data_IF_935201996377
#
_entry.id   IF_935201996377
#
_cell.length_a   1.000
_cell.length_b   1.000
_cell.length_c   1.000
_cell.angle_alpha   90.00
_cell.angle_beta   90.00
_cell.angle_gamma   90.00
#
_symmetry.space_group_name_H-M   'P 1'
#
loop_
_entity.id
_entity.type
_entity.pdbx_description
1 polymer ?
#
# COMPACT_ATOMS: atom_id res chain seq x y z
N UNK A 1 27.30 46.75 71.34
CA UNK A 1 26.62 46.46 69.76
C UNK A 1 26.96 44.82 69.55
N UNK A 2 26.08 43.69 69.09
CA UNK A 2 25.99 42.69 69.10
C UNK A 2 25.88 41.96 67.60
N UNK A 3 26.89 41.99 66.52
CA UNK A 3 26.31 41.63 65.35
C UNK A 3 26.15 40.31 65.11
N UNK A 4 24.46 39.83 64.92
CA UNK A 4 24.29 38.41 64.29
C UNK A 4 24.42 38.72 62.78
N UNK A 5 25.06 37.36 62.40
CA UNK A 5 25.59 36.27 61.55
C UNK A 5 24.60 35.58 61.09
N UNK A 6 23.87 35.99 59.90
CA UNK A 6 23.22 35.03 59.38
C UNK A 6 23.49 33.91 58.25
N UNK A 7 23.40 32.99 58.47
CA UNK A 7 24.07 31.82 57.68
C UNK A 7 23.28 31.38 56.81
N UNK A 8 23.26 31.99 55.54
CA UNK A 8 22.03 31.34 54.42
C UNK A 8 22.53 29.74 53.84
N UNK A 9 22.02 28.61 54.85
CA UNK A 9 21.88 27.28 53.91
C UNK A 9 21.05 27.33 52.68
N UNK A 10 21.72 27.28 51.13
CA UNK A 10 21.29 26.84 50.24
C UNK A 10 21.26 24.90 50.13
N UNK A 11 20.14 24.80 49.59
CA UNK A 11 19.43 23.56 49.48
C UNK A 11 19.54 23.26 47.93
N UNK A 12 20.66 22.61 47.90
CA UNK A 12 20.29 22.23 46.45
C UNK A 12 20.09 21.13 45.92
N UNK A 13 18.03 20.89 45.83
CA UNK A 13 17.23 20.17 44.92
C UNK A 13 18.14 20.09 43.59
N UNK A 14 19.09 18.62 43.41
CA UNK A 14 19.37 17.84 42.56
C UNK A 14 17.87 16.89 42.68
N UNK A 15 17.33 17.66 41.20
CA UNK A 15 16.10 16.94 40.21
C UNK A 15 16.80 16.15 39.56
N UNK A 16 16.54 14.69 39.48
CA UNK A 16 16.39 13.46 38.98
C UNK A 16 15.31 13.64 37.63
N UNK A 17 15.64 14.29 36.80
CA UNK A 17 14.75 13.51 35.49
C UNK A 17 15.24 12.58 35.07
N UNK A 18 14.41 11.95 35.33
CA UNK A 18 14.13 10.87 34.61
C UNK A 18 13.94 10.13 33.44
N UNK A 19 14.72 10.30 32.64
CA UNK A 19 14.39 10.29 31.24
C UNK A 19 13.21 8.65 30.90
N UNK A 20 12.10 9.43 30.83
CA UNK A 20 10.96 8.17 30.30
C UNK A 20 11.56 8.14 28.59
N UNK A 21 12.43 6.55 28.35
CA UNK A 21 12.89 6.71 27.23
C UNK A 21 10.67 6.49 26.39
N UNK A 22 10.55 7.53 25.31
CA UNK A 22 9.90 6.98 24.64
C UNK A 22 9.93 5.70 23.62
N UNK A 23 9.22 4.13 24.44
CA UNK A 23 9.24 3.31 23.70
C UNK A 23 9.10 3.75 22.11
N UNK A 24 9.22 3.52 21.10
CA UNK A 24 9.60 3.58 19.42
C UNK A 24 8.40 2.95 19.52
N UNK A 25 6.92 3.45 19.60
CA UNK A 25 5.82 2.98 19.08
C UNK A 25 5.95 2.75 17.60
N UNK A 26 6.09 1.36 17.47
CA UNK A 26 6.40 0.73 15.53
C UNK A 26 5.11 1.35 14.81
N UNK A 27 5.56 1.89 13.55
CA UNK A 27 4.28 2.35 12.73
C UNK A 27 3.10 1.18 12.62
N UNK A 28 2.19 2.00 12.53
CA UNK A 28 1.21 1.44 12.16
C UNK A 28 1.29 0.20 11.24
N UNK A 29 0.47 -0.85 10.70
CA UNK A 29 0.77 -1.76 9.93
C UNK A 29 0.76 -1.30 8.42
N UNK A 30 -0.31 -0.63 8.35
CA UNK A 30 -0.51 -0.05 6.78
C UNK A 30 0.66 0.97 6.78
N UNK A 31 1.10 1.76 7.48
CA UNK A 31 2.27 2.74 7.19
C UNK A 31 3.60 2.17 6.86
N UNK A 32 3.65 0.39 7.51
CA UNK A 32 4.43 -0.23 7.10
C UNK A 32 4.37 -0.70 5.93
N UNK A 33 3.19 -0.89 5.32
CA UNK A 33 2.85 -1.92 4.27
C UNK A 33 2.63 -0.75 3.22
N UNK A 34 2.49 0.61 3.18
CA UNK A 34 2.66 1.78 2.20
C UNK A 34 3.77 1.78 1.80
N UNK A 35 5.10 1.70 3.07
CA UNK A 35 6.63 2.17 2.46
C UNK A 35 6.87 0.93 1.64
N UNK A 36 6.45 -0.22 1.95
CA UNK A 36 6.57 -1.33 0.49
C UNK A 36 6.54 -0.46 -0.75
N UNK A 37 5.35 -0.34 -0.75
CA UNK A 37 4.49 0.11 -2.35
C UNK A 37 5.54 1.25 -2.42
N UNK A 38 5.73 2.54 -2.09
CA UNK A 38 6.40 3.65 -1.82
C UNK A 38 8.30 2.90 -2.82
N UNK A 39 8.51 1.65 -2.69
CA UNK A 39 9.73 1.57 -3.16
C UNK A 39 9.00 0.94 -4.80
N UNK A 40 8.30 0.67 -5.32
CA UNK A 40 8.09 0.10 -6.68
C UNK A 40 8.10 1.40 -7.08
N UNK A 41 8.21 3.08 -6.81
CA UNK A 41 8.25 3.61 -7.46
C UNK A 41 8.87 3.99 -8.77
N UNK A 42 8.62 3.99 -10.05
CA UNK A 42 9.07 3.97 -11.02
C UNK A 42 8.29 2.72 -12.00
N UNK A 43 8.92 2.88 -13.59
CA UNK A 43 8.75 2.02 -14.72
C UNK A 43 9.15 -0.03 -14.24
N UNK A 44 8.05 -0.37 -15.31
CA UNK A 44 8.13 -2.11 -14.59
C UNK A 44 7.51 -2.50 -16.05
N UNK A 45 8.65 -3.08 -16.42
CA UNK A 45 7.94 -3.95 -17.25
C UNK A 45 8.33 -5.89 -17.41
N UNK A 46 7.58 -6.43 -18.28
CA UNK A 46 7.48 -7.96 -17.79
C UNK A 46 6.17 -8.52 -18.86
N UNK A 47 5.50 -9.76 -18.54
CA UNK A 47 4.52 -10.27 -19.05
C UNK A 47 3.32 -9.87 -18.27
N UNK A 48 2.34 -10.06 -18.94
CA UNK A 48 1.10 -10.04 -18.38
C UNK A 48 0.18 -11.37 -19.21
N UNK A 49 -0.59 -12.06 -18.53
CA UNK A 49 -1.15 -13.39 -18.80
C UNK A 49 -2.46 -13.44 -18.03
N UNK A 50 -3.64 -13.31 -19.16
CA UNK A 50 -5.03 -13.11 -18.38
C UNK A 50 -5.74 -14.07 -19.87
N UNK A 51 -6.36 -14.70 -19.35
CA UNK A 51 -7.23 -16.45 -19.57
C UNK A 51 -6.24 -16.81 -21.37
N UNK A 52 -5.26 -17.22 -20.24
CA UNK A 52 -4.51 -17.67 -21.26
C UNK A 52 -3.37 -17.15 -22.74
N UNK A 53 -3.85 -15.77 -22.51
CA UNK A 53 -3.29 -15.31 -23.67
C UNK A 53 -2.29 -14.68 -22.50
N UNK A 54 -0.65 -14.65 -23.42
CA UNK A 54 0.29 -13.52 -23.23
C UNK A 54 0.03 -12.03 -23.66
N UNK A 55 1.03 -11.01 -22.90
CA UNK A 55 1.19 -9.72 -23.58
C UNK A 55 2.23 -8.73 -22.62
N UNK A 56 2.52 -8.00 -23.55
CA UNK A 56 4.15 -7.42 -23.07
C UNK A 56 2.95 -6.76 -22.07
N UNK A 57 3.80 -6.21 -20.88
CA UNK A 57 3.10 -5.26 -19.62
C UNK A 57 4.61 -4.27 -19.49
N UNK A 58 3.74 -2.86 -19.15
CA UNK A 58 4.19 -1.43 -18.82
C UNK A 58 3.03 -1.48 -17.45
N UNK A 59 3.64 -1.04 -16.41
CA UNK A 59 3.17 -0.83 -15.68
C UNK A 59 4.05 0.52 -14.47
N UNK A 60 3.42 1.41 -14.45
CA UNK A 60 4.20 2.79 -13.70
C UNK A 60 3.80 2.63 -12.29
N UNK A 61 4.61 2.56 -11.03
CA UNK A 61 4.43 3.25 -9.85
C UNK A 61 4.63 4.98 -9.99
N UNK A 62 3.50 6.02 -9.00
CA UNK A 62 4.64 6.74 -8.47
C UNK A 62 3.70 6.88 -7.42
N UNK A 63 4.88 7.66 -6.23
CA UNK A 63 4.44 8.14 -4.36
C UNK A 63 3.47 9.52 -5.11
N UNK A 64 2.77 9.46 -4.48
CA UNK A 64 1.44 11.00 -4.54
C UNK A 64 1.05 11.59 -2.88
N UNK A 65 0.61 13.12 -3.45
CA UNK A 65 -0.10 13.04 -1.89
C UNK A 65 0.86 13.41 -0.55
N UNK A 66 2.01 13.85 -1.24
CA UNK A 66 2.61 14.20 -0.24
C UNK A 66 3.44 12.66 0.70
N UNK A 67 3.15 11.97 -0.36
CA UNK A 67 3.72 10.55 0.50
C UNK A 67 2.58 10.06 1.32
N UNK A 68 1.62 10.06 1.04
CA UNK A 68 0.53 9.30 1.59
C UNK A 68 -0.57 8.52 0.88
N UNK A 69 0.16 8.79 -0.22
CA UNK A 69 -0.65 7.24 -1.27
C UNK A 69 0.40 6.89 -2.91
N UNK A 70 -0.14 5.44 -3.44
CA UNK A 70 0.99 5.26 -4.17
C UNK A 70 -0.26 5.24 -5.49
N UNK A 71 0.26 5.60 -6.58
CA UNK A 71 -0.47 5.47 -8.27
C UNK A 71 0.12 4.43 -8.96
N UNK A 72 -0.31 3.51 -8.97
CA UNK A 72 -0.30 2.27 -10.13
C UNK A 72 -0.88 2.66 -11.29
N UNK A 73 -0.02 2.67 -12.68
CA UNK A 73 -0.77 2.40 -14.06
C UNK A 73 -0.63 1.44 -14.85
N UNK A 74 -1.29 0.72 -14.91
CA UNK A 74 -0.94 -0.19 -16.02
C UNK A 74 -1.33 0.12 -17.46
N UNK A 75 -0.19 0.03 -18.38
CA UNK A 75 -0.49 0.21 -19.57
C UNK A 75 -0.63 1.67 -20.07
N UNK A 76 0.56 2.44 -19.28
CA UNK A 76 0.61 3.77 -19.24
C UNK A 76 0.10 4.53 -20.59
N UNK A 77 -0.66 5.21 -20.96
CA UNK A 77 -0.60 5.76 -22.43
C UNK A 77 -1.40 5.10 -23.45
N UNK A 78 -1.45 3.78 -23.18
CA UNK A 78 -2.05 2.69 -23.66
C UNK A 78 -3.39 2.83 -24.24
N UNK A 79 -4.43 2.33 -24.77
CA UNK A 79 -5.42 2.11 -25.11
C UNK A 79 -6.00 0.82 -23.59
N UNK A 80 -5.84 0.43 -23.08
CA UNK A 80 -6.27 -0.24 -21.98
C UNK A 80 -5.15 -0.18 -20.61
N UNK A 81 -5.00 1.32 -20.63
CA UNK A 81 -4.67 1.96 -19.39
C UNK A 81 -5.75 1.99 -18.35
N UNK A 82 -5.10 1.58 -17.07
CA UNK A 82 -5.85 1.67 -16.14
C UNK A 82 -5.52 2.18 -14.71
N UNK A 83 -6.20 2.81 -13.89
CA UNK A 83 -5.49 3.37 -12.53
C UNK A 83 -5.48 2.64 -11.58
N UNK A 84 -4.86 2.51 -10.42
CA UNK A 84 -4.95 1.57 -9.38
C UNK A 84 -4.05 2.92 -7.91
N UNK A 85 -5.11 3.18 -7.06
CA UNK A 85 -5.08 4.03 -5.92
C UNK A 85 -4.71 3.39 -4.57
N UNK A 86 -3.41 3.22 -4.20
CA UNK A 86 -3.18 2.68 -2.48
C UNK A 86 -2.76 3.73 -1.48
N UNK A 87 -3.86 3.83 -0.38
CA UNK A 87 -3.61 4.56 0.77
C UNK A 87 -3.30 3.81 1.89
N UNK A 88 -3.05 4.41 2.82
CA UNK A 88 -3.75 3.50 4.43
C UNK A 88 -5.25 4.08 4.45
N UNK A 89 -5.64 3.08 5.37
CA UNK A 89 -7.00 3.56 6.02
C UNK A 89 -7.71 3.14 7.22
N UNK A 90 -6.75 3.61 8.59
CA UNK A 90 -6.85 3.20 9.78
C UNK A 90 -5.49 1.98 10.00
N UNK A 91 -5.44 0.89 9.86
CA UNK A 91 -4.26 -0.01 10.58
C UNK A 91 -4.42 -0.90 8.95
N UNK A 92 -5.42 -0.85 8.16
CA UNK A 92 -5.65 -1.30 6.64
C UNK A 92 -4.96 -0.19 5.37
N UNK A 93 -4.53 -0.95 4.23
CA UNK A 93 -4.59 -0.31 3.42
C UNK A 93 -6.02 -0.88 2.51
N UNK A 94 -6.19 1.01 2.30
CA UNK A 94 -7.42 0.45 1.10
C UNK A 94 -6.85 0.28 -0.54
N UNK A 95 -7.18 0.20 -1.31
CA UNK A 95 -7.08 0.01 -2.99
C UNK A 95 -8.24 0.18 -3.64
N UNK A 96 -8.58 1.35 -4.54
CA UNK A 96 -9.31 1.78 -5.51
C UNK A 96 -9.03 1.43 -6.98
N UNK A 97 -9.01 0.56 -7.81
CA UNK A 97 -8.82 0.22 -9.20
C UNK A 97 -9.85 0.95 -10.18
N UNK A 98 -9.48 1.81 -11.07
CA UNK A 98 -10.22 2.16 -12.13
C UNK A 98 -10.38 1.65 -12.84
N UNK A 99 -11.63 0.53 -13.65
CA UNK A 99 -11.01 0.00 -14.58
C UNK A 99 -11.60 -0.11 -15.61
N UNK A 100 -10.87 -0.35 -16.71
CA UNK A 100 -10.98 -0.22 -18.07
C UNK A 100 -13.26 -0.75 -18.76
N UNK A 101 -13.41 -1.27 -17.90
CA UNK A 101 -14.65 -1.95 -18.01
C UNK A 101 -15.71 -1.07 -17.29
N UNK A 102 -15.21 -0.15 -16.68
CA UNK A 102 -15.96 1.04 -16.29
C UNK A 102 -16.58 1.21 -14.67
N UNK A 103 -16.04 0.17 -13.64
CA UNK A 103 -15.92 0.49 -12.41
C UNK A 103 -15.41 0.30 -12.02
N UNK A 104 -15.61 0.61 -10.51
CA UNK A 104 -14.31 0.94 -9.52
C UNK A 104 -14.35 0.07 -8.43
N UNK A 105 -13.73 -1.30 -8.06
CA UNK A 105 -13.57 -2.06 -7.16
C UNK A 105 -12.99 -1.17 -6.20
N UNK A 106 -13.33 -1.90 -4.58
CA UNK A 106 -12.19 -1.22 -3.73
C UNK A 106 -11.93 -2.24 -2.98
N UNK A 107 -10.71 -2.36 -2.71
CA UNK A 107 -10.53 -3.91 -1.73
C UNK A 107 -9.51 -3.39 -0.57
N UNK A 108 -9.46 -4.08 0.41
CA UNK A 108 -8.42 -3.65 1.86
C UNK A 108 -7.55 -5.20 2.24
N UNK A 109 -6.46 -4.57 2.46
CA UNK A 109 -5.71 -5.34 2.92
C UNK A 109 -4.98 -5.57 4.60
N UNK A 110 -4.91 -5.98 5.36
CA UNK A 110 -3.98 -6.16 7.03
C UNK A 110 -2.36 -6.64 6.38
N UNK A 111 -1.42 -5.75 5.58
CA UNK A 111 -0.23 -5.98 5.86
C UNK A 111 0.58 -6.57 7.08
N UNK A 112 0.93 -7.90 6.82
CA UNK A 112 1.58 -8.63 8.10
C UNK A 112 3.12 -8.31 7.77
N UNK A 113 3.62 -7.43 9.05
CA UNK A 113 4.90 -7.48 8.93
C UNK A 113 5.77 -8.54 8.35
N UNK A 114 6.93 -8.67 7.80
CA UNK A 114 8.07 -10.49 7.35
C UNK A 114 7.07 -11.06 6.25
N UNK A 115 5.55 -10.39 5.75
CA UNK A 115 5.64 -11.25 4.54
C UNK A 115 5.69 -10.61 3.48
N UNK A 116 5.97 -11.71 2.56
CA UNK A 116 6.35 -10.60 0.94
C UNK A 116 5.77 -10.70 0.05
N UNK A 117 4.30 -10.47 0.87
CA UNK A 117 2.90 -10.90 0.22
C UNK A 117 2.16 -9.62 0.53
N UNK A 118 1.27 -9.00 0.14
CA UNK A 118 0.12 -7.78 0.29
C UNK A 118 -0.92 -8.24 -0.43
N UNK A 119 -1.69 -8.95 0.38
CA UNK A 119 -3.21 -9.51 -0.43
C UNK A 119 -4.60 -8.62 0.03
N UNK A 120 -5.12 -7.98 -1.04
CA UNK A 120 -6.48 -7.19 -1.25
C UNK A 120 -7.45 -7.90 -1.04
N UNK A 121 -8.65 -7.94 -0.42
CA UNK A 121 -10.17 -8.37 -0.60
C UNK A 121 -11.07 -7.68 -0.76
N UNK A 122 -11.93 -7.89 -1.73
CA UNK A 122 -12.99 -7.37 -2.16
C UNK A 122 -13.79 -6.64 -1.02
N UNK A 123 -13.89 -5.23 -0.88
CA UNK A 123 -15.01 -4.65 -0.26
C UNK A 123 -16.50 -3.82 -0.56
N UNK A 124 -16.30 -3.51 -1.88
CA UNK A 124 -17.23 -2.71 -3.04
C UNK A 124 -17.06 -2.29 -4.13
N UNK A 125 -17.80 -2.02 -4.74
CA UNK A 125 -17.37 -1.19 -5.95
C UNK A 125 -18.30 -0.07 -6.44
N UNK A 126 -18.22 0.39 -7.17
CA UNK A 126 -18.68 1.76 -7.74
C UNK A 126 -19.40 1.54 -8.93
N UNK A 127 -20.60 1.72 -9.69
CA UNK A 127 -21.13 2.18 -11.41
C UNK A 127 -20.90 0.21 -11.59
N UNK A 128 -21.46 -0.22 -10.53
CA UNK A 128 -22.08 -1.77 -10.73
C UNK A 128 -23.80 -1.33 -10.82
N UNK A 129 -23.97 -2.53 -11.48
CA UNK A 129 -25.91 -2.46 -11.58
C UNK A 129 -26.04 -3.30 -10.64
N UNK A 130 -25.52 -4.91 -10.18
CA UNK A 130 -25.58 -5.35 -9.12
C UNK A 130 -23.92 -6.25 -8.74
N UNK A 131 -24.48 -6.89 -7.98
CA UNK A 131 -23.17 -7.72 -7.71
C UNK A 131 -22.58 -9.18 -8.35
N UNK A 132 -23.40 -9.69 -9.47
CA UNK A 132 -22.99 -10.34 -10.47
C UNK A 132 -22.27 -9.57 -11.30
N UNK A 133 -22.18 -8.19 -11.82
CA UNK A 133 -21.35 -7.54 -13.05
C UNK A 133 -20.06 -8.33 -12.74
N UNK A 134 -19.49 -8.08 -13.57
CA UNK A 134 -18.01 -8.65 -13.82
C UNK A 134 -17.27 -7.41 -13.82
N UNK A 135 -16.21 -7.59 -12.43
CA UNK A 135 -15.70 -6.64 -11.76
C UNK A 135 -14.01 -7.83 -11.29
N UNK A 136 -13.09 -6.64 -10.97
CA UNK A 136 -11.98 -7.60 -10.35
C UNK A 136 -12.07 -7.52 -8.85
N UNK A 137 -12.05 -8.45 -8.12
CA UNK A 137 -12.25 -8.68 -6.75
C UNK A 137 -11.29 -9.14 -6.13
N UNK A 138 -10.42 -9.42 -6.42
CA UNK A 138 -8.91 -9.74 -5.11
C UNK A 138 -7.66 -9.42 -5.98
N UNK A 139 -6.60 -8.56 -5.35
CA UNK A 139 -5.66 -8.72 -5.78
C UNK A 139 -4.65 -9.33 -4.93
N UNK A 140 -3.31 -10.31 -5.61
CA UNK A 140 -2.47 -10.51 -4.43
C UNK A 140 -1.05 -9.84 -4.79
N UNK A 141 -0.23 -8.73 -3.93
CA UNK A 141 0.74 -8.40 -4.79
C UNK A 141 2.14 -9.09 -4.18
N UNK A 142 3.17 -9.73 -4.77
CA UNK A 142 4.44 -10.60 -4.73
C UNK A 142 5.23 -9.57 -4.40
N UNK A 143 6.10 -9.53 -3.70
CA UNK A 143 7.38 -8.35 -3.89
C UNK A 143 8.48 -9.58 -3.53
N UNK A 144 8.82 -10.58 -4.63
CA UNK A 144 9.98 -11.27 -4.62
C UNK A 144 11.38 -10.80 -4.51
N UNK A 145 11.89 -10.06 -5.20
CA UNK A 145 12.92 -8.86 -4.26
C UNK A 145 12.66 -7.53 -4.49
N UNK A 146 13.72 -6.23 -4.52
CA UNK A 146 13.91 -5.15 -4.79
C UNK A 146 13.48 -4.73 -6.55
N UNK A 147 13.52 -5.47 -7.36
CA UNK A 147 13.36 -5.45 -8.86
C UNK A 147 12.59 -6.55 -9.35
N UNK A 148 11.95 -7.39 -8.41
CA UNK A 148 10.54 -8.33 -9.15
C UNK A 148 9.55 -8.33 -8.44
N UNK A 149 8.56 -8.23 -8.85
CA UNK A 149 6.85 -8.21 -8.65
C UNK A 149 5.93 -8.65 -9.37
N UNK A 150 5.77 -9.67 -8.17
CA UNK A 150 4.33 -10.77 -9.01
C UNK A 150 3.14 -9.94 -8.92
N UNK A 151 1.82 -9.51 -9.20
CA UNK A 151 0.50 -9.26 -9.45
C UNK A 151 -0.15 -10.05 -9.58
N UNK A 152 -1.02 -10.65 -9.22
CA UNK A 152 -2.38 -11.56 -9.46
C UNK A 152 -3.84 -11.15 -9.11
N UNK A 153 -4.36 -10.77 -10.39
CA UNK A 153 -5.85 -10.03 -9.80
C UNK A 153 -6.72 -10.82 -10.17
N UNK A 154 -7.76 -11.70 -9.57
CA UNK A 154 -9.07 -12.03 -9.81
C UNK A 154 -9.87 -11.43 -10.07
N UNK A 155 -10.68 -11.72 -11.60
CA UNK A 155 -11.72 -11.21 -11.73
C UNK A 155 -13.16 -12.24 -11.44
N UNK A 156 -14.34 -11.71 -11.34
CA UNK A 156 -15.73 -12.39 -10.84
C UNK A 156 -16.72 -11.54 -12.01
N UNK A 157 -17.15 -12.70 -11.84
CA UNK A 157 -18.59 -12.56 -13.14
C UNK A 157 -19.41 -13.47 -12.86
N UNK A 158 -20.51 -12.97 -12.68
CA UNK A 158 -21.92 -13.84 -12.22
C UNK A 158 -21.95 -13.84 -10.84
N UNK A 159 -21.26 -13.21 -10.06
CA UNK A 159 -20.93 -13.85 -8.73
C UNK A 159 -20.23 -15.09 -8.50
N UNK A 160 -19.27 -15.46 -9.27
CA UNK A 160 -18.60 -16.18 -9.28
C UNK A 160 -16.79 -16.03 -9.73
N UNK A 161 -15.78 -16.80 -9.55
CA UNK A 161 -14.43 -16.66 -10.05
C UNK A 161 -14.96 -16.81 -11.74
N UNK A 162 -14.28 -15.69 -12.62
CA UNK A 162 -13.93 -16.09 -13.82
C UNK A 162 -12.89 -16.17 -14.28
N UNK A 163 -12.03 -15.73 -13.98
CA UNK A 163 -10.52 -15.66 -14.08
C UNK A 163 -9.36 -15.20 -13.69
N UNK A 164 -8.04 -14.87 -13.93
CA UNK A 164 -7.12 -14.31 -13.44
C UNK A 164 -6.59 -13.48 -14.48
N UNK A 165 -5.75 -12.26 -14.00
CA UNK A 165 -4.88 -11.52 -14.62
C UNK A 165 -3.38 -11.79 -13.86
N UNK A 166 -2.53 -12.38 -14.17
CA UNK A 166 -0.90 -12.32 -14.08
C UNK A 166 -0.08 -11.53 -14.51
N UNK A 167 0.57 -11.12 -13.50
CA UNK A 167 2.09 -10.07 -13.99
C UNK A 167 3.10 -10.20 -13.67
N UNK A 168 3.94 -10.79 -14.19
CA UNK A 168 5.36 -10.94 -13.91
C UNK A 168 6.53 -10.02 -14.24
N UNK A 169 6.96 -8.86 -13.29
CA UNK A 169 7.38 -8.06 -14.05
C UNK A 169 8.51 -7.94 -13.42
N UNK A 170 9.89 -6.70 -14.06
CA UNK A 170 10.99 -6.85 -13.64
C UNK A 170 11.17 -4.84 -14.14
N UNK A 171 11.52 -4.21 -12.63
CA UNK A 171 12.26 -2.80 -12.53
C UNK A 171 12.55 -2.69 -13.95
N UNK A 172 12.23 -1.69 -14.46
CA UNK A 172 13.04 -0.88 -16.10
C UNK A 172 14.02 -0.13 -15.65
N UNK A 173 15.09 -0.45 -15.78
CA UNK A 173 16.60 0.48 -15.88
C UNK A 173 16.88 1.41 -16.29
#
# INVERSE_FOLDING_TARGET
>A
MRTATISLVIASCLGLLSAQGRGQDKPPAAAAGLERFKQLAGDWVGNGKHDGAEHDALINYKVTSGGTAVVETIDPGGPHEMVTVIHPDGDALLLTHYCMIGNQPQMKALPKPGENKVAFEFVKATNMKSDKDMHMRNVTFTFVDKDTLITEWTNYDQGKEAGKAVFTLKRKK
#
